data_IF_391184102210
#
_entry.id   IF_391184102210
#
_cell.length_a   1.000
_cell.length_b   1.000
_cell.length_c   1.000
_cell.angle_alpha   90.00
_cell.angle_beta   90.00
_cell.angle_gamma   90.00
#
_symmetry.space_group_name_H-M   'P 1'
#
loop_
_entity.id
_entity.type
_entity.pdbx_description
1 polymer ?
#
# COMPACT_ATOMS: atom_id res chain seq x y z
N UNK A 1 -11.81 13.18 -11.55
CA UNK A 1 -12.39 11.84 -12.39
C UNK A 1 -11.04 10.97 -12.64
N UNK A 2 -10.84 10.10 -11.55
CA UNK A 2 -10.14 8.81 -11.07
C UNK A 2 -9.47 8.12 -13.27
N UNK A 3 -8.44 7.90 -13.01
CA UNK A 3 -8.36 7.06 -14.72
C UNK A 3 -8.12 5.48 -14.28
N UNK A 4 -8.90 4.81 -15.16
CA UNK A 4 -8.98 3.16 -14.65
C UNK A 4 -6.98 2.40 -14.59
N UNK A 5 -7.12 1.55 -14.35
CA UNK A 5 -5.78 1.33 -13.60
C UNK A 5 -5.25 0.17 -15.07
N UNK A 6 -3.69 0.38 -15.35
CA UNK A 6 -3.58 -0.32 -16.23
C UNK A 6 -3.18 -2.34 -15.91
N UNK A 7 -3.72 -2.76 -16.81
CA UNK A 7 -4.10 -4.48 -16.32
C UNK A 7 -2.80 -5.06 -15.94
N UNK A 8 -2.43 -5.29 -14.71
CA UNK A 8 -0.88 -6.42 -14.28
C UNK A 8 -1.66 -8.05 -14.60
N UNK A 9 -0.49 -8.94 -14.48
CA UNK A 9 -0.45 -10.44 -14.98
C UNK A 9 -1.63 -11.00 -13.99
N UNK A 10 -2.03 -10.95 -13.27
CA UNK A 10 -3.28 -11.11 -12.38
C UNK A 10 -4.52 -10.32 -12.92
N UNK A 11 -5.76 -10.67 -13.26
CA UNK A 11 -6.67 -9.87 -13.68
C UNK A 11 -7.39 -9.41 -12.31
N UNK A 12 -7.01 -9.24 -11.10
CA UNK A 12 -7.29 -8.77 -9.57
C UNK A 12 -6.69 -7.41 -9.52
N UNK A 13 -5.36 -7.46 -9.61
CA UNK A 13 -4.50 -6.61 -9.40
C UNK A 13 -4.18 -5.37 -10.42
N UNK A 14 -4.46 -4.14 -9.51
CA UNK A 14 -4.44 -2.88 -10.24
C UNK A 14 -3.11 -2.13 -9.43
N UNK A 15 -3.32 -0.97 -10.12
CA UNK A 15 -2.44 0.19 -9.73
C UNK A 15 -3.45 1.30 -9.05
N UNK A 16 -3.16 2.22 -8.24
CA UNK A 16 -3.98 3.20 -7.37
C UNK A 16 -3.06 4.59 -7.86
N UNK A 17 -3.74 5.40 -8.54
CA UNK A 17 -2.57 6.37 -9.15
C UNK A 17 -3.43 7.63 -7.93
N UNK A 18 -2.51 8.37 -7.79
CA UNK A 18 -2.86 9.77 -7.15
C UNK A 18 -2.74 10.96 -8.08
N UNK A 19 -3.55 11.57 -8.61
CA UNK A 19 -3.26 13.08 -9.46
C UNK A 19 -3.75 14.11 -9.04
N UNK A 20 -3.34 15.40 -8.57
CA UNK A 20 -3.77 16.66 -8.55
C UNK A 20 -4.69 16.92 -9.16
N UNK A 21 -5.78 17.48 -8.30
CA UNK A 21 -7.19 18.19 -9.21
C UNK A 21 -6.91 18.98 -10.17
N UNK A 22 -6.31 19.84 -10.18
CA UNK A 22 -5.68 20.60 -11.16
C UNK A 22 -5.33 19.99 -12.47
N UNK A 23 -3.95 18.74 -12.21
CA UNK A 23 -3.41 18.31 -13.22
C UNK A 23 -4.12 16.62 -13.36
N UNK A 24 -5.17 16.30 -13.60
CA UNK A 24 -5.21 15.37 -13.06
C UNK A 24 -4.89 13.97 -14.06
N UNK A 25 -4.70 14.21 -15.07
CA UNK A 25 -3.31 13.62 -15.65
C UNK A 25 -2.01 13.47 -15.47
N UNK A 26 -1.71 14.07 -14.90
CA UNK A 26 0.06 13.88 -13.82
C UNK A 26 -0.18 13.27 -12.65
N UNK A 27 -0.22 12.00 -12.33
CA UNK A 27 -0.08 10.98 -11.51
C UNK A 27 1.17 11.49 -10.63
N UNK A 28 1.26 11.71 -9.16
CA UNK A 28 2.62 12.32 -8.25
C UNK A 28 2.58 11.45 -7.22
N UNK A 29 1.86 10.14 -7.18
CA UNK A 29 1.87 8.81 -6.29
C UNK A 29 0.94 7.74 -6.99
N UNK A 30 1.67 6.53 -6.24
CA UNK A 30 0.64 5.51 -6.94
C UNK A 30 1.00 4.37 -6.07
N UNK A 31 0.06 3.25 -5.72
CA UNK A 31 0.61 2.14 -4.79
C UNK A 31 0.39 1.21 -5.88
N UNK A 32 0.67 0.27 -5.97
CA UNK A 32 0.66 -0.98 -7.11
C UNK A 32 -0.38 -2.36 -5.92
N UNK A 33 -1.18 -2.66 -6.13
CA UNK A 33 -1.60 -3.75 -5.14
C UNK A 33 -2.40 -5.03 -5.93
N UNK A 34 -1.58 -6.17 -5.02
CA UNK A 34 -2.28 -7.46 -5.95
C UNK A 34 -2.62 -8.09 -4.78
N UNK A 35 -3.92 -9.39 -5.18
CA UNK A 35 -4.41 -10.00 -4.16
C UNK A 35 -3.27 -11.67 -4.02
N UNK A 36 -3.47 -11.68 -2.77
CA UNK A 36 -2.24 -13.03 -2.03
C UNK A 36 -3.17 -13.92 -1.20
N UNK A 37 -2.79 -15.04 -1.36
CA UNK A 37 -3.04 -16.20 -0.80
C UNK A 37 -2.23 -16.80 0.22
N UNK A 38 -2.42 -16.67 1.50
CA UNK A 38 -1.62 -16.82 2.60
C UNK A 38 -1.87 -18.15 3.40
N UNK A 39 -0.69 -18.85 3.34
CA UNK A 39 -0.47 -20.04 4.28
C UNK A 39 0.69 -20.20 5.51
N UNK A 40 0.94 -19.59 6.59
CA UNK A 40 -0.69 -19.73 6.90
C UNK A 40 -1.54 -18.74 7.05
N UNK A 41 -2.93 -18.61 7.42
CA UNK A 41 -3.50 -17.29 7.74
C UNK A 41 -2.83 -16.33 8.32
N UNK A 42 -3.49 -14.95 8.06
CA UNK A 42 -3.05 -13.83 8.60
C UNK A 42 -4.16 -12.86 9.16
N UNK A 43 -4.62 -12.89 10.17
CA UNK A 43 -5.54 -11.99 10.86
C UNK A 43 -7.21 -13.59 10.53
N UNK A 44 -6.78 -14.72 11.43
CA UNK A 44 -7.79 -15.28 10.24
C UNK A 44 -8.21 -15.74 9.03
N UNK A 45 -7.22 -14.58 8.13
CA UNK A 45 -7.61 -14.91 6.66
C UNK A 45 -6.64 -15.25 5.83
N UNK A 46 -7.22 -16.35 4.68
CA UNK A 46 -6.34 -16.89 3.88
C UNK A 46 -6.14 -15.71 2.74
N UNK A 47 -7.17 -14.63 2.45
CA UNK A 47 -6.93 -14.24 1.40
C UNK A 47 -6.65 -12.71 1.64
N UNK A 48 -5.49 -11.91 1.26
CA UNK A 48 -5.94 -10.78 1.56
C UNK A 48 -5.50 -9.37 0.25
N UNK A 49 -5.29 -8.13 0.49
CA UNK A 49 -4.80 -7.38 -0.70
C UNK A 49 -3.06 -7.02 -0.20
N UNK A 50 -1.86 -7.04 -1.08
CA UNK A 50 -1.31 -6.78 -0.85
C UNK A 50 -0.69 -5.12 -1.54
N UNK A 51 -0.67 -4.53 -0.78
CA UNK A 51 -0.19 -3.08 -1.26
C UNK A 51 1.12 -3.09 -1.19
N UNK A 52 1.90 -2.74 -2.11
CA UNK A 52 3.58 -2.30 -2.89
C UNK A 52 3.01 -0.31 -3.17
N UNK A 53 3.40 0.09 -1.73
CA UNK A 53 3.80 1.85 -1.73
C UNK A 53 5.18 1.82 -2.76
N UNK A 54 4.89 2.33 -3.97
CA UNK A 54 5.58 2.41 -5.00
C UNK A 54 6.23 3.56 -5.14
N UNK A 55 5.85 4.55 -4.93
CA UNK A 55 6.28 5.78 -4.69
C UNK A 55 5.26 7.33 -4.88
N UNK A 56 6.16 8.29 -4.32
CA UNK A 56 5.19 9.59 -4.67
C UNK A 56 7.02 10.50 -4.76
N UNK A 57 5.95 11.60 -6.02
CA UNK A 57 6.88 12.19 -6.01
C UNK A 57 7.32 13.37 -4.98
N UNK A 58 8.81 13.78 -5.06
CA UNK A 58 9.68 15.12 -4.02
C UNK A 58 8.50 15.83 -3.45
N UNK A 59 8.08 16.46 -4.25
CA UNK A 59 7.61 17.49 -4.07
C UNK A 59 6.44 17.47 -2.97
N UNK A 60 5.24 16.60 -3.42
CA UNK A 60 4.47 15.87 -2.47
C UNK A 60 4.43 14.34 -1.46
N UNK A 61 5.80 13.90 -1.09
CA UNK A 61 6.09 13.47 -0.38
C UNK A 61 5.42 13.00 1.58
N UNK A 62 5.53 14.66 1.54
CA UNK A 62 4.36 14.65 2.93
C UNK A 62 3.50 15.29 2.68
N UNK A 63 2.84 15.64 1.72
CA UNK A 63 1.43 15.76 1.40
C UNK A 63 0.01 14.62 1.47
N UNK A 64 0.56 13.97 2.20
CA UNK A 64 -0.13 12.47 2.84
C UNK A 64 -0.68 11.84 1.85
N UNK A 65 -0.09 11.42 0.76
CA UNK A 65 -0.45 10.61 -0.58
C UNK A 65 -0.85 9.19 0.38
N UNK A 66 0.10 8.79 1.01
CA UNK A 66 0.12 7.63 1.08
C UNK A 66 -1.56 7.62 1.94
N UNK A 67 -1.48 7.97 2.99
CA UNK A 67 -2.72 7.87 3.84
C UNK A 67 -4.05 8.21 2.68
N UNK A 68 -4.02 9.02 2.31
CA UNK A 68 -5.04 9.18 1.31
C UNK A 68 -5.35 7.85 0.22
N UNK A 69 -3.98 7.52 -0.43
CA UNK A 69 -4.04 5.99 -1.30
C UNK A 69 -4.92 4.68 -0.36
N UNK A 70 -4.06 4.50 0.78
CA UNK A 70 -4.32 3.62 1.49
C UNK A 70 -5.96 3.60 2.08
N UNK A 71 -6.98 4.80 2.47
CA UNK A 71 -7.81 5.15 2.43
C UNK A 71 -8.84 4.96 1.65
N UNK A 72 -8.42 4.23 0.00
CA UNK A 72 -9.27 4.27 -0.98
C UNK A 72 -9.17 2.41 -1.32
N UNK A 73 -8.59 1.92 0.15
CA UNK A 73 -8.49 0.18 0.24
C UNK A 73 -9.10 0.38 1.57
N UNK A 74 -9.79 1.01 2.08
CA UNK A 74 -10.25 0.98 3.67
C UNK A 74 -11.23 -0.60 3.95
N UNK A 75 -11.82 -0.80 2.88
CA UNK A 75 -13.56 -1.54 2.74
C UNK A 75 -12.86 -2.99 2.54
N UNK A 76 -11.26 -2.95 2.40
CA UNK A 76 -10.40 -4.32 2.28
C UNK A 76 -10.07 -4.78 3.66
N UNK A 77 -11.10 -6.32 4.00
CA UNK A 77 -10.71 -6.63 5.36
C UNK A 77 -9.75 -6.92 5.58
N UNK A 78 -8.44 -7.67 4.61
CA UNK A 78 -7.17 -7.94 4.82
C UNK A 78 -6.22 -6.76 4.14
N UNK A 79 -5.41 -5.56 4.70
CA UNK A 79 -4.63 -5.30 3.70
C UNK A 79 -3.28 -5.56 4.12
N UNK A 80 -2.27 -6.01 3.12
CA UNK A 80 -1.14 -6.49 3.91
C UNK A 80 0.13 -5.10 3.04
N UNK A 81 1.01 -4.46 4.06
CA UNK A 81 2.08 -3.86 3.41
C UNK A 81 3.38 -4.56 4.04
N UNK A 82 4.21 -4.51 2.73
CA UNK A 82 5.47 -4.83 3.48
C UNK A 82 6.67 -3.56 3.00
N UNK A 83 7.55 -3.14 4.40
CA UNK A 83 8.63 -2.19 4.52
C UNK A 83 9.64 -2.51 4.23
N UNK A 84 10.56 -1.48 4.97
CA UNK A 84 11.77 -1.63 5.50
C UNK A 84 12.10 -0.79 6.30
N UNK A 85 12.01 -1.00 7.85
CA UNK A 85 11.72 0.03 8.94
C UNK A 85 12.88 0.75 8.71
N UNK A 86 14.28 0.51 8.35
CA UNK A 86 15.30 1.55 8.77
C UNK A 86 15.58 2.67 7.49
N UNK A 87 14.53 1.87 6.01
CA UNK A 87 14.95 2.76 5.10
C UNK A 87 14.09 3.84 4.81
N UNK A 88 12.53 3.25 5.44
CA UNK A 88 11.35 3.89 5.01
C UNK A 88 10.58 4.36 6.78
N UNK A 89 11.49 4.83 7.41
CA UNK A 89 11.09 5.31 8.79
C UNK A 89 9.89 5.99 9.16
N UNK A 90 9.45 6.91 8.23
CA UNK A 90 8.56 7.92 8.19
C UNK A 90 7.31 6.81 7.87
N UNK A 91 7.12 6.10 6.91
CA UNK A 91 6.04 5.39 7.28
C UNK A 91 5.90 4.51 7.69
N UNK A 92 6.78 3.95 8.34
CA UNK A 92 6.92 2.52 9.68
C UNK A 92 6.36 3.39 10.64
N UNK A 93 6.98 4.54 10.91
CA UNK A 93 6.33 5.35 11.87
C UNK A 93 4.61 5.63 11.95
N UNK A 94 4.60 5.90 10.93
CA UNK A 94 3.35 6.41 10.13
C UNK A 94 1.89 5.28 9.84
N UNK A 95 2.49 3.75 9.89
CA UNK A 95 1.76 2.52 10.41
C UNK A 95 1.54 2.25 11.28
N UNK A 96 2.68 2.70 12.38
CA UNK A 96 2.47 2.06 13.68
C UNK A 96 1.44 2.37 14.60
N UNK A 97 1.26 4.12 14.24
CA UNK A 97 0.60 4.95 14.64
C UNK A 97 -0.99 4.61 14.45
N UNK A 98 -1.28 3.66 13.67
CA UNK A 98 -2.33 3.82 12.98
C UNK A 98 -2.91 2.15 13.04
N UNK A 99 -1.91 1.65 14.30
CA UNK A 99 -2.56 0.23 14.02
C UNK A 99 -2.23 -1.31 13.40
N UNK A 100 -1.50 -0.51 12.81
CA UNK A 100 -1.19 -1.94 11.79
C UNK A 100 -0.17 -2.56 12.17
N UNK A 101 -0.77 -3.92 12.79
CA UNK A 101 0.07 -5.29 13.27
C UNK A 101 1.47 -5.60 12.69
N UNK A 102 2.73 -5.95 13.08
CA UNK A 102 3.72 -6.15 12.62
C UNK A 102 3.14 -7.74 12.24
N UNK A 103 3.34 -8.41 11.16
CA UNK A 103 2.76 -9.69 10.93
C UNK A 103 3.91 -11.05 11.05
N UNK A 104 5.07 -10.64 10.30
CA UNK A 104 5.99 -11.43 9.99
C UNK A 104 7.49 -10.81 9.63
N UNK A 105 8.31 -10.74 10.11
CA UNK A 105 9.91 -10.74 9.84
C UNK A 105 10.48 -11.38 7.82
N UNK A 106 10.66 -10.48 7.30
CA UNK A 106 10.94 -11.31 6.02
C UNK A 106 12.33 -11.33 5.75
N UNK A 107 13.19 -11.56 6.45
CA UNK A 107 14.56 -11.27 6.70
C UNK A 107 15.06 -9.67 6.21
N UNK A 108 16.39 -9.63 6.16
CA UNK A 108 16.98 -8.69 5.38
C UNK A 108 16.59 -6.71 5.97
N UNK A 109 15.89 -6.91 7.45
CA UNK A 109 15.09 -5.69 7.96
C UNK A 109 13.90 -5.75 6.87
N UNK A 110 13.08 -6.37 6.27
CA UNK A 110 12.10 -6.16 5.85
C UNK A 110 10.95 -6.87 6.77
N UNK A 111 9.71 -6.04 6.83
CA UNK A 111 9.18 -6.68 7.59
C UNK A 111 7.91 -6.42 6.98
N UNK A 112 6.70 -7.60 7.21
CA UNK A 112 5.14 -7.38 6.42
C UNK A 112 4.28 -6.43 7.95
N UNK A 113 3.10 -5.75 7.93
CA UNK A 113 2.69 -5.45 8.07
C UNK A 113 0.81 -5.80 7.75
N UNK A 114 0.26 -5.91 8.57
CA UNK A 114 -1.26 -6.46 8.27
C UNK A 114 -2.59 -4.57 9.23
N UNK A 115 -3.60 -4.77 8.69
CA UNK A 115 -4.79 -4.22 9.76
C UNK A 115 -5.73 -4.78 8.60
#
# INVERSE_FOLDING_TARGET
HWRSPARLSDPSSFILYLSPTSEPARPVAFIFVNPREYDPPILEHRKGLHAWIAGASLDWRNGGCLTRMVHELDDIPVLIICTFPSRFEVMWKWLLRRDWAVERDLGAGKVSLSR
#
